data_IF_515076968003
#
_entry.id   IF_515076968003
#
_cell.length_a   1.000
_cell.length_b   1.000
_cell.length_c   1.000
_cell.angle_alpha   90.00
_cell.angle_beta   90.00
_cell.angle_gamma   90.00
#
_symmetry.space_group_name_H-M   'P 1'
#
loop_
_entity.id
_entity.type
_entity.pdbx_description
1 polymer ?
#
# COMPACT_ATOMS: atom_id res chain seq x y z
N UNK A 1 -21.23 11.89 16.74
CA UNK A 1 -19.65 11.54 16.90
C UNK A 1 -19.22 11.46 14.96
N UNK A 2 -18.83 12.39 14.81
CA UNK A 2 -18.74 12.17 13.69
C UNK A 2 -17.30 11.34 13.91
N UNK A 3 -17.28 10.49 12.70
CA UNK A 3 -16.10 9.35 12.86
C UNK A 3 -15.15 9.91 11.78
N UNK A 4 -13.90 10.45 12.95
CA UNK A 4 -12.56 11.19 12.19
C UNK A 4 -12.39 9.83 11.19
N UNK A 5 -11.87 10.40 9.90
CA UNK A 5 -11.37 10.12 9.10
C UNK A 5 -9.70 9.07 9.58
N UNK A 6 -10.13 7.46 9.26
CA UNK A 6 -8.92 6.94 10.07
C UNK A 6 -7.68 7.32 9.64
N UNK A 7 -6.84 8.10 10.10
CA UNK A 7 -5.25 8.22 9.94
C UNK A 7 -4.36 7.51 9.33
N UNK A 8 -4.05 6.70 9.11
CA UNK A 8 -3.03 5.39 8.80
C UNK A 8 -1.77 5.91 9.02
N UNK A 9 -1.56 7.16 8.92
CA UNK A 9 0.12 7.37 9.18
C UNK A 9 0.09 7.18 10.66
N UNK A 10 -0.72 7.58 11.56
CA UNK A 10 -0.69 7.68 13.04
C UNK A 10 -1.19 6.20 13.37
N UNK A 11 -1.60 5.40 12.63
CA UNK A 11 -1.87 3.85 12.98
C UNK A 11 -0.38 3.27 12.83
N UNK A 12 0.65 3.76 11.73
CA UNK A 12 1.95 3.06 11.44
C UNK A 12 3.16 3.23 12.94
N UNK A 13 2.45 4.36 13.13
CA UNK A 13 3.60 4.84 14.55
C UNK A 13 3.12 4.74 15.86
N UNK A 14 1.97 4.38 15.95
CA UNK A 14 1.27 3.74 17.42
C UNK A 14 1.79 2.60 17.95
N UNK A 15 1.95 2.52 18.75
CA UNK A 15 3.35 1.34 19.67
C UNK A 15 2.95 -0.18 19.95
N UNK A 16 1.18 -0.23 19.32
CA UNK A 16 0.79 -1.34 19.02
C UNK A 16 1.03 -1.98 17.94
N UNK A 17 0.91 -0.89 16.93
CA UNK A 17 1.57 -1.41 15.03
C UNK A 17 2.91 -2.28 15.18
N UNK A 18 3.78 -1.76 16.17
CA UNK A 18 5.21 -2.19 16.12
C UNK A 18 4.90 -3.02 17.08
N UNK A 19 4.01 -3.41 18.07
CA UNK A 19 4.10 -4.63 18.97
C UNK A 19 3.42 -5.78 18.28
N UNK A 20 2.81 -5.88 17.03
CA UNK A 20 2.08 -6.78 16.76
C UNK A 20 3.12 -7.27 15.16
N UNK A 21 3.64 -6.20 14.45
CA UNK A 21 4.70 -6.17 13.72
C UNK A 21 5.91 -7.39 14.31
N UNK A 22 6.44 -7.25 15.93
CA UNK A 22 7.37 -7.51 16.41
C UNK A 22 6.59 -9.04 16.50
N UNK A 23 5.68 -8.87 16.87
CA UNK A 23 4.93 -10.54 17.65
C UNK A 23 4.38 -11.01 15.67
N UNK A 24 4.83 -10.76 14.80
CA UNK A 24 4.94 -11.34 13.06
C UNK A 24 3.06 -11.53 13.37
N UNK A 25 2.35 -10.69 13.68
CA UNK A 25 1.23 -10.72 13.47
C UNK A 25 0.39 -10.00 12.50
N UNK A 26 1.89 -9.11 12.15
CA UNK A 26 1.36 -7.92 11.35
C UNK A 26 2.51 -8.17 9.76
N UNK A 27 2.49 -8.29 8.72
CA UNK A 27 3.09 -8.57 8.10
C UNK A 27 3.17 -7.01 6.68
N UNK A 28 4.41 -6.31 7.30
CA UNK A 28 4.50 -4.63 6.81
C UNK A 28 4.19 -4.30 5.42
N UNK A 29 5.70 -5.75 5.11
CA UNK A 29 5.46 -5.99 3.08
C UNK A 29 3.99 -6.14 2.48
N UNK A 30 3.15 -6.66 3.34
CA UNK A 30 1.28 -6.99 2.92
C UNK A 30 0.74 -6.04 3.18
N UNK A 31 1.03 -5.19 3.90
CA UNK A 31 0.21 -3.77 4.63
C UNK A 31 0.54 -2.77 3.51
N UNK A 32 1.85 -2.52 3.08
CA UNK A 32 2.31 -1.64 2.17
C UNK A 32 1.86 -2.13 0.80
N UNK A 33 1.75 -2.98 0.18
CA UNK A 33 1.71 -3.71 -0.75
C UNK A 33 -0.41 -3.56 -0.99
N UNK A 34 -0.90 -4.09 0.19
CA UNK A 34 -2.16 -3.44 0.07
C UNK A 34 -2.73 -1.89 0.07
N UNK A 35 -1.76 -1.53 0.40
CA UNK A 35 -2.37 0.39 0.60
C UNK A 35 -1.80 0.69 -0.92
N UNK A 36 -0.38 0.06 -1.56
CA UNK A 36 -0.35 0.60 -2.95
C UNK A 36 -1.51 -0.26 -3.79
N UNK A 37 -1.85 -1.10 -4.05
CA UNK A 37 -3.48 -1.55 -4.71
C UNK A 37 -4.38 -1.00 -4.54
N UNK A 38 -4.95 0.02 -3.27
CA UNK A 38 -5.84 0.73 -2.62
C UNK A 38 -5.51 2.03 -2.91
N UNK A 39 -4.36 2.82 -3.28
CA UNK A 39 -4.24 3.97 -3.99
C UNK A 39 -3.54 4.10 -5.58
N UNK A 40 -3.23 3.03 -5.98
CA UNK A 40 -3.89 2.71 -7.29
C UNK A 40 -5.26 2.67 -8.02
N UNK A 41 -5.92 2.15 -6.97
CA UNK A 41 -7.75 1.90 -7.67
C UNK A 41 -8.41 3.46 -7.60
N UNK A 42 -7.48 4.10 -6.59
CA UNK A 42 -8.24 5.54 -6.77
C UNK A 42 -7.44 6.95 -7.74
N UNK A 43 -5.82 6.67 -8.05
CA UNK A 43 -5.63 7.16 -8.84
C UNK A 43 -6.55 6.82 -10.49
N UNK A 44 -6.17 5.35 -10.84
CA UNK A 44 -6.82 5.02 -11.97
C UNK A 44 -8.06 5.56 -12.35
N UNK A 45 -8.93 6.47 -10.97
CA UNK A 45 -10.26 6.82 -11.53
C UNK A 45 -9.69 8.22 -12.64
N UNK A 46 -8.80 8.86 -12.43
CA UNK A 46 -8.51 10.25 -12.96
C UNK A 46 -7.26 10.23 -13.85
N UNK A 47 -6.07 9.34 -13.70
CA UNK A 47 -4.89 9.14 -14.67
C UNK A 47 -4.79 8.10 -15.33
N UNK A 48 -3.81 8.00 -16.25
CA UNK A 48 -3.64 7.11 -17.07
C UNK A 48 -3.03 6.06 -16.34
N UNK A 49 -2.79 4.67 -16.89
CA UNK A 49 -2.34 3.61 -16.05
C UNK A 49 -0.97 3.91 -15.74
N UNK A 50 -0.13 4.97 -16.74
CA UNK A 50 1.37 5.16 -16.91
C UNK A 50 1.52 6.35 -15.56
N UNK A 51 0.65 7.07 -15.52
CA UNK A 51 0.58 8.20 -14.33
C UNK A 51 0.45 7.83 -13.14
N UNK A 52 -0.64 7.10 -13.00
CA UNK A 52 -0.76 6.74 -12.05
C UNK A 52 0.72 5.70 -11.16
N UNK A 53 0.95 5.04 -12.17
CA UNK A 53 2.14 3.97 -11.56
C UNK A 53 3.29 5.11 -11.33
N UNK A 54 3.69 5.68 -11.90
CA UNK A 54 4.90 7.06 -11.57
C UNK A 54 4.43 7.56 -10.58
N UNK A 55 3.45 7.83 -9.91
CA UNK A 55 2.93 8.68 -8.90
C UNK A 55 2.90 7.81 -7.85
N UNK A 56 2.43 6.09 -7.71
CA UNK A 56 3.09 5.45 -7.04
C UNK A 56 4.19 4.97 -6.94
N UNK A 57 5.19 5.57 -7.59
CA UNK A 57 6.94 4.92 -7.78
C UNK A 57 7.70 6.14 -6.69
N UNK A 58 7.08 7.36 -7.39
CA UNK A 58 7.41 8.92 -6.17
C UNK A 58 6.72 8.58 -4.74
N UNK A 59 5.92 7.80 -5.00
CA UNK A 59 5.07 8.27 -3.21
C UNK A 59 5.54 6.58 -2.12
N UNK A 60 5.76 5.74 -3.11
CA UNK A 60 6.39 4.72 -2.24
C UNK A 60 7.56 4.53 -2.34
N UNK A 61 8.55 5.34 -2.93
CA UNK A 61 9.97 4.96 -3.36
C UNK A 61 10.67 3.92 -3.50
N UNK A 62 10.19 2.81 -4.78
CA UNK A 62 9.50 1.62 -5.26
C UNK A 62 10.41 1.63 -6.73
N UNK A 63 10.93 1.06 -7.76
CA UNK A 63 10.89 0.94 -8.59
C UNK A 63 9.66 0.73 -9.46
N UNK A 64 9.45 1.50 -10.81
CA UNK A 64 8.04 0.81 -11.60
C UNK A 64 8.16 -0.47 -11.62
N UNK A 65 9.40 -1.44 -11.51
CA UNK A 65 8.73 -3.35 -11.75
C UNK A 65 8.47 -3.67 -10.29
N UNK A 66 8.86 -2.64 -9.43
CA UNK A 66 8.27 -3.13 -7.62
C UNK A 66 7.21 -2.92 -7.98
N UNK A 67 6.14 -1.59 -8.66
CA UNK A 67 4.87 -1.42 -8.75
C UNK A 67 4.08 -2.05 -9.13
N UNK A 68 4.80 -2.30 -10.28
CA UNK A 68 4.25 -3.91 -11.26
C UNK A 68 3.67 -4.72 -11.02
N UNK A 69 4.59 -5.35 -9.99
CA UNK A 69 4.48 -6.62 -9.59
C UNK A 69 3.95 -6.74 -8.08
N UNK A 70 3.54 -5.59 -7.70
CA UNK A 70 2.75 -5.87 -6.60
C UNK A 70 1.18 -5.62 -6.79
N UNK A 71 1.05 -4.30 -8.05
CA UNK A 71 -0.37 -4.73 -8.30
C UNK A 71 -0.57 -6.03 -9.30
N UNK A 72 -0.09 -6.84 -10.21
CA UNK A 72 -0.31 -7.71 -10.89
C UNK A 72 0.36 -8.93 -10.24
N UNK A 73 0.92 -9.08 -9.03
CA UNK A 73 1.41 -10.60 -8.66
C UNK A 73 0.66 -11.25 -9.33
N UNK A 74 0.86 -12.38 -10.25
CA UNK A 74 0.32 -13.53 -10.61
C UNK A 74 0.12 -14.57 -9.44
N UNK A 75 -1.25 -15.21 -8.93
CA UNK A 75 -1.21 -15.97 -7.78
C UNK A 75 -0.16 -17.13 -8.59
N UNK A 76 0.41 -18.36 -7.95
CA UNK A 76 1.16 -19.11 -8.35
C UNK A 76 -0.32 -20.06 -8.94
N UNK A 77 0.03 -20.94 -10.29
CA UNK A 77 -0.93 -21.66 -10.95
C UNK A 77 -0.30 -23.11 -9.88
N UNK A 78 -1.46 -23.19 -9.02
CA UNK A 78 -1.42 -24.94 -8.12
C UNK A 78 -1.35 -25.90 -9.05
#
# INVERSE_FOLDING_TARGET
MTKEPVNINRIIIEEKFKEYESLGLINATAVRNYKIKWDYYHLSKTLSMNDAIYALTEKYFLSHDSIISVLWRKKPSK
#
